data_IF_200796571955
#
_entry.id   IF_200796571955
#
_cell.length_a   1.000
_cell.length_b   1.000
_cell.length_c   1.000
_cell.angle_alpha   90.00
_cell.angle_beta   90.00
_cell.angle_gamma   90.00
#
_symmetry.space_group_name_H-M   'P 1'
#
loop_
_entity.id
_entity.type
_entity.pdbx_description
1 polymer ?
#
# COMPACT_ATOMS: atom_id res chain seq x y z
N UNK A 1 0.46 31.88 -2.61
CA UNK A 1 1.44 30.40 -2.97
C UNK A 1 0.26 29.12 -3.01
N UNK A 2 0.05 28.73 -3.59
CA UNK A 2 -0.78 27.84 -4.43
C UNK A 2 -1.16 26.77 -3.66
N UNK A 3 -2.22 26.42 -3.20
CA UNK A 3 -2.48 25.50 -2.18
C UNK A 3 -2.50 24.02 -2.74
N UNK A 4 -1.89 23.84 -4.36
CA UNK A 4 -1.54 22.83 -5.14
C UNK A 4 0.23 22.63 -5.29
N UNK A 5 0.92 24.01 -5.20
CA UNK A 5 2.29 23.22 -4.90
C UNK A 5 2.96 23.19 -3.38
N UNK A 6 2.14 23.62 -2.22
CA UNK A 6 1.82 22.78 -0.84
C UNK A 6 2.00 21.67 -0.81
N UNK A 7 0.84 21.43 -1.80
CA UNK A 7 0.48 19.33 -1.30
C UNK A 7 1.96 19.11 -2.12
N UNK A 8 2.48 18.78 -3.33
CA UNK A 8 3.40 18.53 -4.09
C UNK A 8 4.35 18.82 -3.51
N UNK A 9 4.77 19.68 -2.75
CA UNK A 9 6.20 19.86 -2.00
C UNK A 9 5.96 18.86 -0.77
N UNK A 10 4.94 19.38 0.39
CA UNK A 10 4.75 17.66 1.31
C UNK A 10 5.08 16.18 0.41
N UNK A 11 4.40 15.95 -0.08
CA UNK A 11 4.32 14.55 -0.91
C UNK A 11 5.89 14.52 -1.11
N UNK A 12 6.95 15.35 -2.11
CA UNK A 12 8.28 14.86 -2.22
C UNK A 12 8.91 14.39 -1.20
N UNK A 13 8.28 15.62 0.09
CA UNK A 13 9.30 15.84 1.40
C UNK A 13 9.47 14.10 2.19
N UNK A 14 7.94 13.61 2.04
CA UNK A 14 6.99 12.37 2.75
C UNK A 14 7.87 11.36 1.92
N UNK A 15 8.03 11.20 0.50
CA UNK A 15 8.97 10.77 0.07
C UNK A 15 10.37 10.49 0.20
N UNK A 16 11.28 11.58 0.64
CA UNK A 16 12.98 11.70 0.90
C UNK A 16 12.48 11.14 2.59
N UNK A 17 11.75 11.77 3.60
CA UNK A 17 11.99 10.62 4.87
C UNK A 17 11.38 9.07 4.34
N UNK A 18 10.63 8.91 3.67
CA UNK A 18 10.33 7.25 3.54
C UNK A 18 11.77 6.43 3.09
N UNK A 19 12.20 7.30 1.92
CA UNK A 19 13.66 6.95 1.63
C UNK A 19 14.61 6.31 2.42
N UNK A 20 14.79 7.74 3.24
CA UNK A 20 15.59 7.21 4.29
C UNK A 20 15.04 5.98 5.38
N UNK A 21 14.29 6.13 6.05
CA UNK A 21 13.97 5.16 6.78
C UNK A 21 14.23 3.51 6.41
N UNK A 22 13.70 3.58 5.06
CA UNK A 22 13.86 1.91 4.37
C UNK A 22 15.73 2.24 3.89
N UNK A 23 16.12 3.39 3.22
CA UNK A 23 17.80 2.74 3.38
C UNK A 23 18.23 2.81 4.26
N UNK A 24 17.58 3.49 5.83
CA UNK A 24 18.26 2.88 7.51
C UNK A 24 17.97 1.33 7.28
N UNK A 25 16.37 1.30 7.37
CA UNK A 25 15.91 0.16 7.92
C UNK A 25 16.89 -1.34 7.20
N UNK A 26 17.46 -1.05 5.91
CA UNK A 26 17.75 -2.42 4.96
C UNK A 26 19.47 -2.24 5.41
N UNK A 27 20.51 -1.02 6.30
CA UNK A 27 21.60 -1.39 6.27
C UNK A 27 21.77 -1.77 8.09
N UNK A 28 20.88 -0.86 8.76
CA UNK A 28 20.62 -1.54 10.23
C UNK A 28 20.12 -3.53 10.85
N UNK A 29 18.79 -3.41 9.92
CA UNK A 29 18.05 -4.63 10.20
C UNK A 29 18.08 -5.26 8.93
N UNK A 30 17.56 -5.41 7.80
CA UNK A 30 17.86 -6.40 6.48
C UNK A 30 19.00 -6.79 6.48
N UNK A 31 20.37 -6.06 6.31
CA UNK A 31 21.71 -6.66 5.82
C UNK A 31 22.44 -7.45 7.39
N UNK A 32 22.22 -6.87 8.30
CA UNK A 32 22.84 -7.46 9.68
C UNK A 32 21.94 -8.80 10.12
N UNK A 33 20.78 -8.91 9.48
CA UNK A 33 20.01 -10.15 10.23
C UNK A 33 20.14 -11.07 8.95
N UNK A 34 21.25 -10.93 7.81
CA UNK A 34 21.04 -11.69 6.98
C UNK A 34 19.42 -11.70 5.81
N UNK A 35 18.65 -11.32 5.65
CA UNK A 35 17.30 -11.46 5.80
C UNK A 35 16.76 -10.94 4.50
N UNK A 36 15.89 -12.22 3.77
CA UNK A 36 15.58 -11.74 2.78
C UNK A 36 14.18 -11.27 2.36
N UNK A 37 13.85 -9.53 2.44
CA UNK A 37 12.55 -9.83 2.43
C UNK A 37 11.35 -9.71 1.01
N UNK A 38 10.35 -10.08 1.58
CA UNK A 38 9.31 -10.76 0.33
C UNK A 38 9.37 -9.09 -0.68
N UNK A 39 9.14 -10.17 -1.67
CA UNK A 39 8.94 -9.51 -3.12
C UNK A 39 10.08 -8.85 -3.79
N UNK A 40 9.91 -7.38 -4.88
CA UNK A 40 11.26 -7.13 -5.51
C UNK A 40 12.34 -6.83 -4.08
N UNK A 41 12.31 -6.57 -3.01
CA UNK A 41 13.14 -6.05 -2.32
C UNK A 41 14.06 -7.46 -1.88
N UNK A 42 13.59 -8.77 -1.83
CA UNK A 42 14.09 -9.78 -1.20
C UNK A 42 14.86 -10.41 -2.48
N UNK A 43 14.54 -10.10 -3.88
CA UNK A 43 14.88 -10.51 -5.38
C UNK A 43 16.11 -9.40 -5.09
N UNK A 44 16.07 -8.30 -5.30
CA UNK A 44 17.45 -7.56 -4.98
C UNK A 44 18.41 -7.68 -3.99
N UNK A 45 18.26 -8.62 -3.06
CA UNK A 45 19.16 -8.80 -1.93
C UNK A 45 19.32 -9.97 -2.24
N UNK A 46 18.67 -10.94 -2.80
CA UNK A 46 19.07 -12.43 -3.14
C UNK A 46 19.98 -12.12 -4.56
N UNK A 47 19.96 -11.48 -5.46
CA UNK A 47 20.76 -11.43 -6.20
C UNK A 47 22.10 -11.02 -6.12
N UNK A 48 22.17 -9.78 -5.30
CA UNK A 48 23.35 -9.12 -4.53
C UNK A 48 24.14 -10.42 -3.51
N UNK A 49 23.69 -10.96 -3.29
CA UNK A 49 24.24 -11.69 -1.79
C UNK A 49 24.72 -13.01 -2.92
N UNK A 50 23.72 -13.53 -3.89
CA UNK A 50 24.47 -14.45 -4.89
C UNK A 50 25.61 -14.09 -5.82
N UNK A 51 25.88 -13.24 -5.77
CA UNK A 51 27.02 -12.19 -6.90
C UNK A 51 27.91 -11.70 -5.95
N UNK A 52 27.59 -11.58 -4.63
CA UNK A 52 28.98 -11.90 -3.95
C UNK A 52 29.40 -12.69 -3.31
N UNK A 53 28.77 -13.80 -2.95
CA UNK A 53 29.13 -15.41 -2.49
C UNK A 53 29.66 -15.74 -3.59
N UNK A 54 28.86 -15.79 -4.60
CA UNK A 54 29.35 -17.06 -5.54
C UNK A 54 30.40 -16.71 -6.50
N UNK A 55 30.32 -15.04 -6.97
CA UNK A 55 31.33 -14.37 -8.33
C UNK A 55 32.03 -13.64 -7.47
N UNK A 56 32.05 -13.49 -6.40
CA UNK A 56 32.93 -12.16 -5.56
C UNK A 56 32.84 -11.22 -6.69
N UNK A 57 31.58 -10.84 -6.50
CA UNK A 57 31.81 -9.37 -7.00
C UNK A 57 31.00 -8.35 -6.77
N UNK A 58 31.15 -7.35 -5.71
CA UNK A 58 30.22 -6.19 -5.56
C UNK A 58 29.35 -5.81 -6.13
N UNK A 59 28.25 -5.85 -6.36
CA UNK A 59 27.14 -4.80 -7.39
C UNK A 59 26.49 -3.82 -6.05
N UNK A 60 26.46 -2.71 -6.20
CA UNK A 60 25.56 -1.76 -6.01
C UNK A 60 24.72 -2.03 -5.63
N UNK A 61 23.80 -1.76 -4.61
CA UNK A 61 22.15 -2.03 -4.49
C UNK A 61 21.45 -1.04 -5.18
N UNK A 62 21.58 0.24 -5.46
CA UNK A 62 20.64 1.10 -6.38
C UNK A 62 21.31 0.39 -7.99
N UNK A 63 22.05 -0.12 -8.59
CA UNK A 63 22.39 -0.54 -9.97
C UNK A 63 21.28 -1.83 -9.77
N UNK A 64 21.31 -2.70 -9.40
CA UNK A 64 20.31 -3.80 -8.87
C UNK A 64 18.51 -3.06 -9.24
N UNK A 65 18.56 -2.55 -8.00
CA UNK A 65 17.31 -1.56 -7.43
C UNK A 65 16.61 -1.00 -9.08
N UNK A 66 17.43 0.04 -9.66
CA UNK A 66 17.20 0.56 -11.07
C UNK A 66 16.97 -0.48 -12.25
N UNK A 67 17.76 -1.04 -12.08
CA UNK A 67 17.33 -2.24 -12.90
C UNK A 67 16.09 -3.22 -12.87
N UNK A 68 16.01 -3.34 -11.80
CA UNK A 68 15.27 -4.17 -11.57
C UNK A 68 13.62 -3.23 -11.73
N UNK A 69 14.06 -2.05 -11.12
CA UNK A 69 12.61 -1.22 -11.30
C UNK A 69 12.12 -1.13 -12.70
N UNK A 70 13.05 -0.91 -13.79
CA UNK A 70 13.13 -0.26 -14.96
C UNK A 70 11.65 -0.73 -15.85
N UNK A 71 11.18 -1.91 -15.61
CA UNK A 71 10.05 -2.38 -16.52
C UNK A 71 8.85 -2.12 -15.33
N UNK A 72 8.78 -2.15 -14.02
CA UNK A 72 7.73 -1.46 -13.02
C UNK A 72 7.80 0.41 -13.74
N UNK A 73 8.55 0.46 -13.48
CA UNK A 73 8.76 2.48 -13.76
C UNK A 73 8.00 2.31 -15.12
N UNK A 74 8.21 1.61 -16.58
CA UNK A 74 7.79 1.84 -17.71
C UNK A 74 6.37 1.59 -18.00
N UNK A 75 5.90 0.84 -17.25
CA UNK A 75 4.38 0.14 -16.78
C UNK A 75 3.79 1.29 -16.41
N UNK A 76 4.40 2.13 -15.26
CA UNK A 76 3.68 3.22 -14.23
C UNK A 76 3.77 4.35 -15.21
N UNK A 77 4.32 4.86 -15.78
CA UNK A 77 4.10 6.14 -17.18
C UNK A 77 3.48 5.29 -17.88
N UNK A 78 3.04 3.98 -18.54
CA UNK A 78 2.47 4.48 -19.52
C UNK A 78 0.61 4.10 -19.18
N UNK A 79 0.72 3.41 -18.15
CA UNK A 79 -0.66 2.81 -17.34
C UNK A 79 -1.34 3.59 -15.84
N UNK A 80 -0.09 4.23 -15.20
CA UNK A 80 -0.70 4.38 -14.04
C UNK A 80 -0.64 5.62 -14.09
N UNK A 81 -0.10 6.86 -14.44
CA UNK A 81 0.48 7.90 -13.84
C UNK A 81 1.81 8.80 -13.98
N UNK A 82 2.01 9.64 -14.39
CA UNK A 82 3.20 10.22 -14.87
C UNK A 82 3.32 10.79 -13.13
N UNK A 83 2.88 11.52 -12.23
CA UNK A 83 3.12 12.14 -11.18
C UNK A 83 3.56 11.21 -10.06
N UNK A 84 2.81 9.76 -10.03
CA UNK A 84 2.93 8.91 -9.20
C UNK A 84 4.23 8.07 -9.65
N UNK A 85 4.11 7.73 -11.29
CA UNK A 85 5.88 7.45 -11.09
C UNK A 85 7.13 8.01 -11.23
N UNK A 86 7.15 9.63 -11.28
CA UNK A 86 7.58 10.50 -11.35
C UNK A 86 8.16 10.20 -9.29
N UNK A 87 7.57 10.52 -8.28
CA UNK A 87 7.50 10.06 -7.32
C UNK A 87 7.97 8.81 -6.75
N UNK A 88 7.89 7.73 -7.50
CA UNK A 88 8.16 6.96 -7.07
C UNK A 88 9.71 6.51 -7.74
N UNK A 89 10.33 6.91 -8.90
CA UNK A 89 11.63 6.99 -9.52
C UNK A 89 12.39 7.79 -8.50
N UNK A 90 11.63 9.20 -7.64
CA UNK A 90 12.53 9.31 -6.74
C UNK A 90 12.85 8.51 -5.41
N UNK A 91 12.24 7.60 -5.35
CA UNK A 91 11.98 7.26 -4.04
C UNK A 91 13.10 5.97 -4.56
N UNK A 92 12.68 5.21 -5.39
CA UNK A 92 13.38 4.10 -5.80
C UNK A 92 15.37 4.53 -6.00
N UNK A 93 15.49 5.73 -6.99
CA UNK A 93 16.52 6.19 -6.96
C UNK A 93 17.44 6.78 -5.83
N UNK A 94 16.73 7.51 -4.34
CA UNK A 94 17.37 7.92 -3.54
C UNK A 94 17.44 6.70 -2.05
N UNK A 95 16.31 5.80 -2.19
CA UNK A 95 16.88 4.37 -1.15
C UNK A 95 17.67 3.72 -2.11
N UNK A 96 18.09 3.69 -3.05
CA UNK A 96 19.10 2.88 -3.45
C UNK A 96 20.74 3.77 -3.32
N UNK A 97 20.68 4.74 -3.64
CA UNK A 97 21.98 5.82 -2.88
C UNK A 97 22.07 5.68 -1.56
N UNK A 98 21.09 5.78 -0.88
CA UNK A 98 21.36 5.75 0.68
C UNK A 98 21.58 4.25 1.49
N UNK A 99 21.24 3.80 0.50
CA UNK A 99 21.55 2.10 1.23
C UNK A 99 23.17 2.08 0.78
N UNK A 100 23.41 2.51 -0.23
CA UNK A 100 25.07 2.47 -0.65
C UNK A 100 26.30 3.27 0.13
N UNK A 101 25.36 4.41 0.62
CA UNK A 101 26.12 5.72 1.10
C UNK A 101 26.30 5.05 2.50
N UNK A 102 25.44 4.96 3.13
CA UNK A 102 25.26 4.89 4.76
C UNK A 102 26.16 3.34 5.22
N UNK A 103 27.25 3.82 6.53
CA UNK A 103 27.47 2.75 6.81
C UNK A 103 26.74 1.81 7.51
N UNK A 104 27.06 0.68 7.50
CA UNK A 104 26.21 -0.11 8.55
C UNK A 104 25.93 -0.21 10.46
N UNK A 105 25.34 -0.39 10.89
CA UNK A 105 25.12 -0.20 11.67
C UNK A 105 24.60 -1.48 12.66
N UNK A 106 24.51 -2.43 13.71
CA UNK A 106 24.27 -3.05 14.16
C UNK A 106 23.45 -2.76 15.49
N UNK A 107 22.14 -2.55 15.58
CA UNK A 107 20.92 -2.33 16.79
C UNK A 107 21.33 -3.51 17.67
N UNK A 108 21.24 -4.36 17.09
CA UNK A 108 20.86 -6.32 17.83
C UNK A 108 20.77 -6.99 16.87
N UNK A 109 21.90 -8.14 17.63
CA UNK A 109 22.04 -9.31 17.01
C UNK A 109 21.39 -10.69 16.94
N UNK A 110 20.12 -10.17 17.62
CA UNK A 110 18.79 -11.06 17.65
C UNK A 110 18.45 -10.76 16.57
N UNK A 111 18.59 -12.28 15.90
CA UNK A 111 17.55 -12.36 14.17
C UNK A 111 16.00 -12.14 14.32
N UNK A 112 15.22 -12.49 15.46
CA UNK A 112 13.99 -12.32 15.90
C UNK A 112 13.60 -11.01 15.95
N UNK A 113 14.56 -9.89 16.84
CA UNK A 113 13.81 -8.93 16.94
C UNK A 113 14.53 -8.28 15.58
N UNK A 114 15.23 -8.67 14.80
CA UNK A 114 15.83 -7.67 13.46
C UNK A 114 14.31 -7.93 12.41
N UNK A 115 13.49 -8.88 13.06
CA UNK A 115 12.81 -10.12 11.87
C UNK A 115 11.34 -8.80 12.33
N UNK A 116 11.04 -8.72 13.57
CA UNK A 116 10.06 -8.02 13.51
C UNK A 116 10.27 -6.69 13.98
N UNK A 117 11.35 -5.84 14.46
CA UNK A 117 11.05 -4.90 14.16
C UNK A 117 11.60 -3.82 12.96
N UNK A 118 12.34 -4.32 12.26
CA UNK A 118 12.65 -4.56 10.55
C UNK A 118 11.44 -4.29 9.63
N UNK A 119 10.61 -5.43 10.39
CA UNK A 119 9.53 -5.68 9.33
C UNK A 119 8.42 -4.43 9.62
N UNK A 120 8.45 -4.04 11.27
CA UNK A 120 7.72 -2.95 11.41
C UNK A 120 7.99 -1.17 10.94
N UNK A 121 9.22 -1.34 10.88
CA UNK A 121 9.54 0.19 10.07
C UNK A 121 9.55 0.06 9.05
N UNK A 122 9.72 -1.32 8.24
CA UNK A 122 9.82 -0.99 6.35
C UNK A 122 8.07 -1.28 6.55
N UNK A 123 7.06 -1.66 7.07
CA UNK A 123 5.91 -1.49 6.66
C UNK A 123 5.35 -0.23 6.70
N UNK A 124 5.63 0.62 7.85
CA UNK A 124 5.69 2.11 7.94
C UNK A 124 6.06 2.80 7.21
N UNK A 125 7.53 2.60 6.63
CA UNK A 125 8.07 3.51 5.41
C UNK A 125 7.25 3.20 3.85
N UNK A 126 6.70 2.01 3.86
CA UNK A 126 6.05 1.24 2.75
C UNK A 126 4.51 2.38 2.67
N UNK A 127 4.00 2.65 3.63
CA UNK A 127 2.48 3.19 3.69
C UNK A 127 2.69 4.54 3.47
N UNK A 128 4.03 5.28 3.93
CA UNK A 128 4.17 6.67 3.83
C UNK A 128 4.31 6.69 2.28
N UNK A 129 5.04 6.41 1.36
CA UNK A 129 5.18 5.94 -0.14
C UNK A 129 3.78 6.29 -0.65
N UNK A 130 3.23 5.07 -0.08
CA UNK A 130 1.71 4.62 -0.91
C UNK A 130 0.37 6.08 -0.22
N UNK A 131 0.48 6.48 0.94
CA UNK A 131 -0.11 7.29 1.49
C UNK A 131 0.05 8.71 0.43
N UNK A 132 1.39 8.76 -0.07
CA UNK A 132 1.84 10.19 -0.92
C UNK A 132 1.50 9.32 -2.72
N UNK A 133 0.84 8.54 -2.67
CA UNK A 133 0.63 8.11 -4.04
C UNK A 133 2.18 8.11 -5.23
N UNK A 134 2.89 7.48 -4.07
CA UNK A 134 3.93 6.71 -4.30
C UNK A 134 4.62 5.28 -3.92
N UNK A 135 5.07 4.41 -4.63
CA UNK A 135 5.76 3.36 -4.35
C UNK A 135 7.12 3.22 -4.24
N UNK A 136 7.36 2.19 -3.39
CA UNK A 136 8.71 1.40 -3.39
C UNK A 136 9.58 1.06 -4.34
N UNK A 137 8.54 0.51 -5.23
CA UNK A 137 8.67 -0.26 -6.55
C UNK A 137 8.18 -1.40 -6.40
N UNK A 138 9.11 -2.37 -7.47
CA UNK A 138 8.94 -3.55 -7.66
C UNK A 138 7.70 -4.01 -8.37
N UNK A 139 7.04 -5.03 -6.86
CA UNK A 139 5.97 -5.66 -7.03
C UNK A 139 4.71 -4.91 -6.84
N UNK A 140 5.04 -3.95 -6.35
CA UNK A 140 4.15 -3.16 -5.60
C UNK A 140 3.03 -2.12 -6.87
N UNK A 141 4.62 -1.73 -8.11
CA UNK A 141 3.76 -1.34 -9.31
C UNK A 141 2.82 -2.01 -10.13
N UNK A 142 3.20 -3.24 -9.76
CA UNK A 142 2.50 -4.93 -10.38
C UNK A 142 1.17 -4.54 -9.87
N UNK A 143 1.15 -4.66 -8.63
CA UNK A 143 -0.08 -5.03 -7.50
C UNK A 143 -0.94 -4.13 -7.71
N UNK A 144 -0.60 -2.87 -8.00
CA UNK A 144 -1.31 -1.21 -8.23
C UNK A 144 -1.42 -1.22 -9.37
N UNK A 145 -0.97 -1.78 -10.81
CA UNK A 145 -1.43 -1.66 -11.78
C UNK A 145 -2.42 -3.32 -12.20
N UNK A 146 -2.35 -3.89 -11.54
CA UNK A 146 -3.14 -5.25 -11.45
C UNK A 146 -4.64 -5.18 -10.62
N UNK A 147 -4.82 -4.21 -10.07
CA UNK A 147 -5.77 -3.80 -9.12
C UNK A 147 -6.67 -2.96 -9.79
N UNK A 148 -5.87 -1.86 -10.50
CA UNK A 148 -6.38 -0.35 -11.01
C UNK A 148 -7.23 -0.99 -12.15
N UNK A 149 -6.23 -1.71 -13.27
CA UNK A 149 -6.52 -2.06 -14.55
C UNK A 149 -7.41 -2.99 -15.04
N UNK A 150 -7.19 -4.18 -14.07
CA UNK A 150 -7.69 -5.51 -14.38
C UNK A 150 -9.47 -5.60 -13.30
N UNK A 151 -8.82 -4.84 -12.10
CA UNK A 151 -9.71 -5.28 -10.86
C UNK A 151 -9.00 -7.04 -10.49
N UNK A 152 -7.90 -7.26 -10.76
CA UNK A 152 -7.65 -7.97 -10.23
C UNK A 152 -7.35 -7.76 -8.90
N UNK A 153 -7.31 -9.03 -8.01
CA UNK A 153 -6.25 -8.88 -6.51
C UNK A 153 -5.03 -9.86 -7.17
N UNK A 154 -3.81 -9.09 -6.79
CA UNK A 154 -2.18 -9.37 -7.20
C UNK A 154 -2.06 -10.26 -5.88
N UNK A 155 -2.62 -10.36 -5.07
CA UNK A 155 -1.80 -10.91 -3.80
C UNK A 155 -2.31 -12.16 -3.81
N UNK A 156 -2.19 -13.27 -4.57
CA UNK A 156 -1.81 -14.77 -5.00
C UNK A 156 -0.67 -14.63 -5.81
N UNK A 157 -0.76 -13.70 -6.78
CA UNK A 157 0.66 -13.61 -7.73
C UNK A 157 1.99 -12.93 -6.77
N UNK A 158 1.48 -11.96 -6.23
CA UNK A 158 2.52 -11.36 -5.40
C UNK A 158 2.55 -12.47 -4.11
N UNK A 159 2.24 -13.14 -3.72
CA UNK A 159 2.58 -14.92 -2.76
C UNK A 159 3.21 -15.73 -2.97
N UNK A 160 2.65 -16.15 -4.21
CA UNK A 160 3.38 -17.09 -4.84
C UNK A 160 4.83 -16.86 -5.48
N UNK A 161 5.38 -15.50 -5.93
CA UNK A 161 6.59 -14.60 -6.39
C UNK A 161 7.44 -15.13 -4.86
N UNK A 162 6.98 -14.54 -3.85
CA UNK A 162 7.55 -14.35 -2.54
C UNK A 162 7.73 -15.83 -2.20
N UNK A 163 7.36 -17.09 -1.73
CA UNK A 163 7.54 -18.31 -1.59
C UNK A 163 8.55 -18.51 -2.53
N UNK A 164 8.45 -18.31 -3.96
CA UNK A 164 9.64 -19.12 -4.76
C UNK A 164 10.80 -17.72 -4.53
N UNK A 165 11.08 -16.82 -4.16
CA UNK A 165 12.14 -16.33 -3.75
C UNK A 165 12.74 -16.52 -2.24
N UNK A 166 11.92 -16.47 -1.15
CA UNK A 166 12.18 -17.41 0.00
C UNK A 166 12.77 -18.47 0.15
N UNK A 167 12.33 -19.61 -0.88
CA UNK A 167 12.73 -21.12 -1.24
C UNK A 167 14.13 -21.04 -1.96
N UNK A 168 14.30 -19.75 -2.60
CA UNK A 168 15.75 -20.30 -3.27
C UNK A 168 16.89 -19.37 -1.87
N UNK A 169 16.09 -18.05 -1.16
CA UNK A 169 16.81 -17.76 -0.36
C UNK A 169 16.68 -19.18 0.30
N UNK A 170 16.08 -20.01 1.20
CA UNK A 170 16.39 -21.06 2.27
C UNK A 170 17.33 -21.86 1.85
N UNK A 171 17.18 -22.55 0.22
CA UNK A 171 18.33 -23.88 -0.28
C UNK A 171 19.62 -22.66 -0.76
N UNK A 172 19.79 -21.29 -0.57
CA UNK A 172 21.30 -21.13 -1.04
C UNK A 172 21.84 -20.20 0.35
N UNK A 173 20.99 -20.22 1.62
CA UNK A 173 21.78 -19.37 2.75
C UNK A 173 21.02 -19.70 3.65
N UNK A 174 20.80 -21.01 4.08
CA UNK A 174 19.77 -21.95 4.69
C UNK A 174 18.39 -21.57 5.23
N UNK A 175 17.32 -22.61 5.73
CA UNK A 175 16.08 -22.20 5.80
C UNK A 175 15.78 -21.14 7.17
N UNK A 176 16.92 -21.01 8.06
CA UNK A 176 17.10 -20.15 9.45
C UNK A 176 16.48 -18.70 8.98
N UNK A 177 17.19 -18.40 7.69
CA UNK A 177 17.25 -16.98 7.00
C UNK A 177 15.49 -16.46 6.07
N UNK A 178 15.50 -17.72 5.67
CA UNK A 178 14.41 -17.42 5.04
C UNK A 178 13.05 -17.74 5.89
N UNK A 179 13.41 -18.14 7.04
CA UNK A 179 11.90 -18.18 8.19
C UNK A 179 11.73 -17.10 8.84
N UNK A 180 12.84 -16.75 9.36
CA UNK A 180 12.96 -15.46 9.80
C UNK A 180 12.77 -14.06 8.83
N UNK A 181 12.81 -14.30 7.47
CA UNK A 181 12.56 -13.02 6.34
C UNK A 181 10.91 -13.49 6.41
N UNK A 182 10.08 -14.72 6.22
CA UNK A 182 8.67 -14.85 6.14
C UNK A 182 8.30 -13.94 7.79
N UNK A 183 9.07 -13.90 8.82
CA UNK A 183 8.27 -13.06 10.00
C UNK A 183 8.89 -11.43 9.75
N UNK A 184 9.72 -10.92 9.31
CA UNK A 184 9.90 -9.96 8.44
C UNK A 184 8.72 -9.25 7.52
N UNK A 185 8.27 -10.07 6.62
CA UNK A 185 7.45 -9.89 5.29
C UNK A 185 5.95 -9.66 6.14
N UNK A 186 6.02 -10.98 6.59
CA UNK A 186 4.31 -11.02 7.65
C UNK A 186 4.25 -9.77 8.43
N UNK A 187 5.01 -9.15 9.25
CA UNK A 187 5.26 -8.10 10.47
C UNK A 187 4.96 -6.83 9.62
N UNK A 188 5.41 -6.83 8.46
CA UNK A 188 5.84 -5.42 7.40
C UNK A 188 4.19 -5.80 6.91
N UNK A 189 4.06 -6.54 5.97
CA UNK A 189 2.68 -6.28 5.58
C UNK A 189 1.32 -5.95 6.22
N UNK A 190 1.38 -6.84 7.77
CA UNK A 190 0.18 -6.32 8.80
C UNK A 190 0.45 -4.94 8.86
N UNK A 191 1.35 -4.38 9.04
CA UNK A 191 1.57 -3.18 9.51
C UNK A 191 1.18 -2.25 8.34
N UNK A 192 1.39 -2.52 6.86
CA UNK A 192 0.88 -1.51 5.71
C UNK A 192 -0.42 -1.99 5.97
N UNK A 193 -1.03 -3.17 5.90
CA UNK A 193 -2.73 -3.67 6.22
C UNK A 193 -3.29 -2.14 6.99
N UNK A 194 -2.70 -2.28 8.01
CA UNK A 194 -3.53 -1.62 9.45
C UNK A 194 -3.34 0.43 8.80
N UNK A 195 -1.99 0.57 8.18
CA UNK A 195 -1.95 2.02 8.47
C UNK A 195 -2.45 2.46 6.89
N UNK A 196 -2.57 1.97 5.51
CA UNK A 196 -2.41 1.76 4.22
C UNK A 196 -4.18 1.59 4.18
N UNK A 197 -5.45 2.25 3.92
CA UNK A 197 -6.74 1.69 4.39
C UNK A 197 -7.16 2.17 2.43
N UNK A 198 -6.48 3.14 1.99
CA UNK A 198 -6.90 4.24 0.74
C UNK A 198 -7.58 2.54 -0.41
N UNK A 199 -7.08 1.97 -0.42
CA UNK A 199 -8.20 0.99 -1.23
C UNK A 199 -8.93 -0.18 -0.47
N UNK A 200 -9.74 0.17 1.03
CA UNK A 200 -10.71 -0.32 1.07
C UNK A 200 -11.49 0.24 1.04
N UNK A 201 -13.10 -0.40 0.31
CA UNK A 201 -13.79 -0.18 0.38
C UNK A 201 -14.80 -0.13 1.50
N UNK A 202 -16.31 0.61 1.66
CA UNK A 202 -16.71 0.98 2.91
C UNK A 202 -18.36 0.68 2.07
N UNK A 203 -19.03 0.02 3.04
CA UNK A 203 -20.14 -0.40 2.97
C UNK A 203 -21.00 0.51 3.57
N UNK A 204 -22.37 1.71 3.12
CA UNK A 204 -23.11 2.00 4.25
C UNK A 204 -24.77 2.07 3.78
N UNK A 205 -25.04 1.51 5.17
CA UNK A 205 -26.55 1.67 5.27
C UNK A 205 -26.97 2.63 6.09
N UNK A 206 -27.64 3.45 5.64
CA UNK A 206 -28.42 4.81 5.85
C UNK A 206 -29.85 4.56 6.02
N UNK A 207 -30.49 3.92 6.97
CA UNK A 207 -32.00 4.54 7.36
C UNK A 207 -32.03 5.82 7.59
N UNK A 208 -33.11 6.51 6.70
CA UNK A 208 -33.79 7.65 6.19
C UNK A 208 -34.48 8.08 6.07
N UNK A 209 -35.69 8.41 6.31
CA UNK A 209 -36.89 9.27 5.81
C UNK A 209 -36.85 9.98 4.54
N UNK A 210 -35.21 10.75 4.53
CA UNK A 210 -34.84 11.80 2.82
C UNK A 210 -33.51 11.01 2.07
N UNK A 211 -34.28 9.79 1.41
CA UNK A 211 -33.51 8.99 0.90
C UNK A 211 -33.11 9.53 -0.04
N UNK A 212 -33.88 10.04 -1.30
CA UNK A 212 -33.58 10.91 -2.25
C UNK A 212 -32.45 11.56 -2.31
N UNK A 213 -32.61 12.74 -1.28
CA UNK A 213 -32.02 13.86 -1.09
C UNK A 213 -30.47 13.27 -0.58
N UNK A 214 -30.49 11.98 0.40
CA UNK A 214 -29.04 11.43 0.20
C UNK A 214 -28.59 10.83 -0.43
N UNK A 215 -29.28 10.22 -1.24
CA UNK A 215 -28.30 10.05 -2.47
C UNK A 215 -28.01 10.74 -3.17
N UNK A 216 -29.10 11.91 -3.56
CA UNK A 216 -27.86 12.69 -4.41
C UNK A 216 -26.58 12.89 -4.01
N UNK A 217 -26.97 13.46 -2.50
CA UNK A 217 -25.72 14.28 -1.43
C UNK A 217 -24.71 13.09 -1.84
N UNK A 218 -24.84 11.69 -1.61
CA UNK A 218 -23.38 10.65 -1.98
C UNK A 218 -22.83 10.74 -3.17
N UNK A 219 -23.69 10.96 -4.46
CA UNK A 219 -23.26 10.91 -5.40
C UNK A 219 -22.39 12.12 -6.03
N UNK A 220 -23.05 13.11 -5.67
CA UNK A 220 -22.23 14.97 -5.57
C UNK A 220 -21.32 14.93 -4.81
N UNK A 221 -20.90 14.37 -3.56
CA UNK A 221 -19.70 13.72 -3.06
C UNK A 221 -18.94 12.87 -3.38
N UNK A 222 -19.21 12.23 -4.02
CA UNK A 222 -18.49 10.55 -4.24
C UNK A 222 -18.07 10.32 -5.85
N UNK A 223 -19.46 10.51 -6.58
CA UNK A 223 -19.72 9.79 -7.89
C UNK A 223 -20.17 8.36 -7.57
N UNK A 224 -20.27 8.10 -6.31
CA UNK A 224 -21.09 6.94 -6.28
C UNK A 224 -22.56 6.63 -6.57
N UNK A 225 -22.92 5.88 -7.00
CA UNK A 225 -24.14 5.72 -6.80
C UNK A 225 -24.60 5.10 -5.49
N UNK A 226 -26.19 5.18 -5.49
CA UNK A 226 -26.59 4.53 -4.19
C UNK A 226 -27.93 3.57 -4.79
N UNK A 227 -28.14 2.46 -4.25
CA UNK A 227 -29.55 1.87 -4.29
C UNK A 227 -30.46 2.44 -2.80
N UNK A 228 -31.63 2.96 -3.37
CA UNK A 228 -32.74 3.24 -2.58
C UNK A 228 -33.59 1.87 -2.18
N UNK A 229 -33.85 1.07 -0.73
CA UNK A 229 -34.96 -0.19 -0.41
C UNK A 229 -35.83 0.25 0.60
N UNK A 230 -37.41 0.29 0.14
CA UNK A 230 -38.18 0.52 1.52
C UNK A 230 -37.90 -0.57 2.03
N UNK A 231 -38.16 -0.21 3.48
CA UNK A 231 -38.39 -0.78 4.82
C UNK A 231 -39.39 -0.34 5.82
N UNK A 232 -39.77 -1.19 6.75
CA UNK A 232 -40.80 -0.91 7.95
C UNK A 232 -39.74 -1.49 9.20
N UNK A 233 -40.25 -0.04 10.25
CA UNK A 233 -39.27 -0.27 11.65
C UNK A 233 -40.92 -1.30 12.11
N UNK A 234 -39.58 -2.52 12.48
CA UNK A 234 -40.54 -3.50 13.19
C UNK A 234 -40.95 -2.61 14.24
N UNK A 235 -40.54 -2.28 15.04
CA UNK A 235 -41.44 -2.03 16.16
C UNK A 235 -42.17 -0.94 16.71
N UNK A 236 -42.09 0.15 15.63
CA UNK A 236 -42.95 0.91 15.32
C UNK A 236 -43.89 1.30 14.20
N UNK A 237 -44.01 -0.03 13.19
CA UNK A 237 -44.06 0.08 11.86
C UNK A 237 -44.21 0.74 11.19
N UNK A 238 -43.25 1.68 11.34
CA UNK A 238 -43.31 3.22 10.79
C UNK A 238 -42.28 3.20 9.64
N UNK A 239 -42.86 3.48 7.91
CA UNK A 239 -42.38 3.45 6.97
C UNK A 239 -40.92 4.57 7.23
N UNK A 240 -39.49 3.53 6.92
CA UNK A 240 -38.50 4.07 6.18
C UNK A 240 -37.83 3.48 5.20
N UNK A 241 -36.65 4.28 4.64
CA UNK A 241 -35.96 3.75 3.46
C UNK A 241 -34.50 3.65 3.93
N UNK A 242 -33.78 2.36 3.41
CA UNK A 242 -32.29 2.58 3.41
C UNK A 242 -31.75 3.11 1.82
N UNK A 243 -31.28 3.58 2.23
CA UNK A 243 -29.67 4.40 1.20
C UNK A 243 -28.73 3.15 1.41
N UNK A 244 -28.71 2.51 0.50
CA UNK A 244 -27.06 1.65 0.67
C UNK A 244 -26.03 1.76 -0.60
N UNK A 245 -25.30 2.02 -0.48
CA UNK A 245 -23.84 2.04 -1.18
C UNK A 245 -22.84 1.74 -0.91
N UNK A 246 -22.16 1.91 -1.42
CA UNK A 246 -20.55 1.29 -1.34
C UNK A 246 -19.45 2.60 -1.67
N UNK A 247 -18.56 3.35 -0.56
CA UNK A 247 -17.75 4.60 -1.35
C UNK A 247 -16.48 3.64 -0.53
N UNK A 248 -15.13 4.58 -1.08
CA UNK A 248 -13.55 4.63 -0.60
C UNK A 248 -13.96 4.78 0.52
N UNK A 249 -12.63 4.33 1.68
CA UNK A 249 -12.60 4.36 2.84
C UNK A 249 -12.10 6.01 3.08
N UNK A 250 -11.57 6.67 2.69
CA UNK A 250 -11.16 7.81 2.23
C UNK A 250 -12.33 8.92 2.21
N UNK A 251 -13.55 8.75 1.88
CA UNK A 251 -14.26 9.23 1.55
C UNK A 251 -15.63 8.87 2.51
N UNK A 252 -15.53 7.86 2.94
CA UNK A 252 -16.34 7.70 3.74
C UNK A 252 -16.90 8.51 5.20
N UNK A 253 -15.70 8.93 5.68
CA UNK A 253 -16.09 10.19 6.57
C UNK A 253 -16.71 11.18 6.46
N UNK A 254 -16.12 12.04 5.31
CA UNK A 254 -16.96 13.04 4.36
C UNK A 254 -18.22 12.65 3.89
N UNK A 255 -18.86 11.55 3.93
CA UNK A 255 -20.08 11.06 3.27
C UNK A 255 -20.75 10.96 4.66
N UNK A 256 -20.33 10.51 5.81
CA UNK A 256 -21.30 10.66 7.51
C UNK A 256 -21.61 11.94 7.25
N UNK A 257 -20.86 12.68 7.49
CA UNK A 257 -20.70 14.00 8.22
C UNK A 257 -21.72 14.83 7.11
N UNK A 258 -21.42 14.90 5.79
CA UNK A 258 -22.62 15.22 4.61
C UNK A 258 -24.20 14.95 4.90
N UNK A 259 -24.46 14.04 5.76
CA UNK A 259 -25.34 12.54 5.80
C UNK A 259 -26.18 13.31 6.62
N UNK A 260 -24.97 13.10 8.06
CA UNK A 260 -25.48 13.84 9.45
C UNK A 260 -25.86 15.06 9.61
N UNK A 261 -25.40 16.16 8.41
CA UNK A 261 -25.80 17.84 8.29
C UNK A 261 -27.42 17.53 7.62
N UNK A 262 -27.33 16.94 6.60
CA UNK A 262 -28.53 16.92 6.01
C UNK A 262 -29.69 15.94 6.73
N UNK A 263 -29.67 15.39 7.49
CA UNK A 263 -30.61 14.27 8.12
C UNK A 263 -29.59 13.87 9.63
N UNK A 264 -29.76 14.58 10.59
CA UNK A 264 -29.66 14.24 12.03
C UNK A 264 -30.06 13.25 12.50
N UNK A 265 -31.00 12.60 12.10
CA UNK A 265 -31.68 11.50 12.86
C UNK A 265 -31.55 10.17 12.01
N UNK A 266 -30.62 10.31 10.52
CA UNK A 266 -30.24 9.43 10.00
C UNK A 266 -29.49 8.25 10.79
N UNK A 267 -29.99 7.06 11.00
CA UNK A 267 -28.77 5.52 11.37
C UNK A 267 -28.28 5.43 10.36
N UNK A 268 -26.49 4.87 10.56
CA UNK A 268 -25.85 5.05 9.77
C UNK A 268 -24.79 3.96 10.20
N UNK A 269 -25.05 2.57 9.29
CA UNK A 269 -23.88 1.70 9.94
C UNK A 269 -23.29 1.35 8.60
N UNK A 270 -21.57 1.87 8.76
CA UNK A 270 -20.29 1.62 7.97
C UNK A 270 -19.71 0.18 8.14
N UNK A 271 -19.71 -0.44 7.68
CA UNK A 271 -18.61 -1.74 7.62
C UNK A 271 -17.68 -1.85 6.49
N UNK A 272 -16.69 -2.62 6.67
CA UNK A 272 -15.74 -3.05 5.79
C UNK A 272 -16.61 -3.37 4.54
N UNK A 273 -15.97 -3.35 3.06
CA UNK A 273 -16.33 -3.93 2.06
C UNK A 273 -15.60 -5.29 1.65
N UNK A 274 -15.55 -6.38 1.56
CA UNK A 274 -14.27 -7.22 1.97
C UNK A 274 -14.17 -7.51 0.60
N UNK A 275 -15.64 -7.87 -0.44
CA UNK A 275 -15.21 -8.33 -2.07
C UNK A 275 -16.31 -7.38 -2.66
N UNK A 276 -15.64 -6.67 -3.96
CA UNK A 276 -16.72 -6.18 -4.71
C UNK A 276 -16.79 -6.43 -6.18
N UNK A 277 -17.48 -7.15 -6.19
CA UNK A 277 -17.58 -7.63 -7.98
C UNK A 277 -18.62 -6.63 -9.04
N UNK A 278 -17.70 -5.81 -10.10
CA UNK A 278 -18.87 -4.74 -10.72
C UNK A 278 -18.41 -3.46 -10.86
N UNK A 279 -18.50 -2.60 -12.04
CA UNK A 279 -18.26 -0.95 -12.02
C UNK A 279 -17.83 -0.12 -10.85
N UNK A 280 -17.10 0.08 -10.03
CA UNK A 280 -16.68 0.93 -9.04
C UNK A 280 -15.81 2.19 -9.57
N UNK A 281 -16.26 3.10 -9.49
CA UNK A 281 -15.50 4.52 -10.09
C UNK A 281 -14.10 4.34 -9.00
N UNK A 282 -13.25 4.79 -9.51
CA UNK A 282 -11.67 5.48 -9.20
C UNK A 282 -11.57 6.75 -9.05
N UNK A 283 -11.12 7.10 -8.87
CA UNK A 283 -10.35 8.63 -8.98
C UNK A 283 -9.24 8.09 -9.75
N UNK A 284 -8.86 9.62 -10.88
CA UNK A 284 -7.49 9.20 -10.84
C UNK A 284 -6.13 9.81 -10.05
N UNK A 285 -5.51 9.43 -9.98
CA UNK A 285 -4.10 10.10 -8.87
C UNK A 285 -3.47 11.02 -9.91
N UNK A 286 -4.01 11.40 -10.97
CA UNK A 286 -3.32 12.52 -11.54
C UNK A 286 -4.43 14.01 -11.89
#
# INVERSE_FOLDING_TARGET
MDKNVSKEVKRIIICCIASCIIAVNIRTFVRTGGLFPGGANGLKLLIQSIFDRYLHITIPYTAINVLLNAIPVYIGFRFIGKKFTLCSCLVIFLTGFLTDSLPAYTITSDILLISIFGGLINGFAISLCLKCDATTGGTDFISIFLSRRKGIDAFNIILGFNVVILAIAGLLFGWDKALYSMIFQYTSTQVLHVLYKQYQKQTLFIVTNKAEAISQLIYDTTVHGATIIDCEGAHEHSEHKIVYSVVSRDENNSVIRAVREADPQAFINSMPTNELEGHFYQRPID
#
